data_IF_954227817451
#
_entry.id   IF_954227817451
#
_cell.length_a   1.000
_cell.length_b   1.000
_cell.length_c   1.000
_cell.angle_alpha   90.00
_cell.angle_beta   90.00
_cell.angle_gamma   90.00
#
_symmetry.space_group_name_H-M   'P 1'
#
loop_
_entity.id
_entity.type
_entity.pdbx_description
1 polymer ?
#
# COMPACT_ATOMS: atom_id res chain seq x y z
N UNK A 1 4.91 10.55 34.10
CA UNK A 1 6.34 10.88 32.99
C UNK A 1 5.28 10.27 31.87
N UNK A 2 4.91 8.35 32.45
CA UNK A 2 4.01 7.97 31.07
C UNK A 2 2.54 8.39 30.57
N UNK A 3 1.83 9.03 31.64
CA UNK A 3 0.74 9.59 31.32
C UNK A 3 0.67 10.33 30.04
N UNK A 4 1.65 11.50 29.93
CA UNK A 4 1.80 12.89 29.17
C UNK A 4 2.17 11.80 27.82
N UNK A 5 2.77 10.94 27.69
CA UNK A 5 3.79 10.68 26.95
C UNK A 5 2.59 9.83 25.77
N UNK A 6 1.63 8.92 26.70
CA UNK A 6 0.79 7.85 25.72
C UNK A 6 -0.93 9.24 25.74
N UNK A 7 -0.77 10.69 26.13
CA UNK A 7 -1.91 10.99 25.52
C UNK A 7 -1.70 11.58 24.31
N UNK A 8 -0.46 12.24 24.20
CA UNK A 8 0.57 12.94 22.95
C UNK A 8 0.28 12.26 21.69
N UNK A 9 0.68 10.75 22.15
CA UNK A 9 0.62 9.66 21.20
C UNK A 9 -0.68 9.57 20.15
N UNK A 10 -1.93 9.91 21.33
CA UNK A 10 -3.11 9.17 21.25
C UNK A 10 -3.60 10.45 20.10
N UNK A 11 -2.76 11.25 20.09
CA UNK A 11 -3.40 12.73 19.40
C UNK A 11 -2.51 12.85 17.81
N UNK A 12 -1.43 12.32 17.93
CA UNK A 12 -0.50 11.86 16.73
C UNK A 12 -1.42 10.80 15.89
N UNK A 13 -1.29 10.33 17.22
CA UNK A 13 -2.36 9.09 16.10
C UNK A 13 -3.95 9.44 15.68
N UNK A 14 -4.41 10.12 16.21
CA UNK A 14 -5.81 10.52 15.59
C UNK A 14 -5.64 11.54 14.45
N UNK A 15 -5.18 12.53 14.39
CA UNK A 15 -4.09 13.26 13.26
C UNK A 15 -3.89 12.63 12.29
N UNK A 16 -3.35 11.59 12.33
CA UNK A 16 -2.59 10.83 11.32
C UNK A 16 -4.01 10.11 10.70
N UNK A 17 -4.78 9.43 11.26
CA UNK A 17 -5.94 8.69 10.71
C UNK A 17 -6.98 9.49 10.39
N UNK A 18 -7.14 10.91 10.92
CA UNK A 18 -7.85 11.83 9.71
C UNK A 18 -7.03 12.40 8.83
N UNK A 19 -5.57 13.20 8.87
CA UNK A 19 -5.49 13.07 7.06
C UNK A 19 -5.59 11.76 6.39
N UNK A 20 -5.11 10.25 7.03
CA UNK A 20 -4.98 9.32 5.97
C UNK A 20 -6.41 9.18 5.24
N UNK A 21 -7.49 9.41 5.78
CA UNK A 21 -9.23 9.87 5.17
C UNK A 21 -9.28 10.06 4.04
N UNK A 22 -8.48 11.52 4.04
CA UNK A 22 -8.69 12.52 3.26
C UNK A 22 -8.43 12.13 1.98
N UNK A 23 -6.94 11.16 1.72
CA UNK A 23 -6.82 10.61 0.85
C UNK A 23 -7.58 9.80 0.05
N UNK A 24 -8.17 8.98 0.93
CA UNK A 24 -8.64 7.71 0.18
C UNK A 24 -9.86 8.02 -0.68
N UNK A 25 -10.78 9.51 -0.58
CA UNK A 25 -12.10 10.00 -1.14
C UNK A 25 -11.86 10.91 -2.29
N UNK A 26 -10.24 11.13 -2.74
CA UNK A 26 -10.04 12.31 -3.46
C UNK A 26 -10.03 12.00 -5.18
N UNK A 27 -9.96 10.51 -5.32
CA UNK A 27 -9.51 9.76 -6.33
C UNK A 27 -10.87 9.40 -7.33
N UNK A 28 -11.93 9.37 -6.97
CA UNK A 28 -13.11 9.19 -7.72
C UNK A 28 -13.26 10.29 -9.12
N UNK A 29 -12.45 10.88 -9.21
CA UNK A 29 -12.50 11.74 -10.92
C UNK A 29 -11.40 11.60 -11.40
N UNK A 30 -10.58 10.61 -11.87
CA UNK A 30 -9.11 10.45 -12.12
C UNK A 30 -9.26 9.26 -12.61
N UNK A 31 -8.93 9.46 -14.16
CA UNK A 31 -8.55 8.38 -14.90
C UNK A 31 -6.67 7.71 -14.50
N UNK A 32 -6.85 7.75 -13.24
CA UNK A 32 -5.38 7.45 -12.54
C UNK A 32 -5.80 7.15 -11.45
N UNK A 33 -5.23 6.02 -11.00
CA UNK A 33 -5.74 5.54 -9.14
C UNK A 33 -4.08 5.43 -8.89
N UNK A 34 -4.09 5.87 -7.77
CA UNK A 34 -2.38 5.30 -7.17
C UNK A 34 -2.52 5.08 -5.29
N UNK A 35 -1.50 4.51 -4.87
CA UNK A 35 -1.71 4.68 -3.74
C UNK A 35 -0.71 3.42 -2.93
N UNK A 36 -0.98 3.77 -1.48
CA UNK A 36 0.14 2.70 -0.99
C UNK A 36 -0.57 1.00 -0.59
N UNK A 37 0.10 0.30 -0.05
CA UNK A 37 0.06 -1.17 -0.14
C UNK A 37 0.58 -1.55 1.20
N UNK A 38 -0.07 -2.07 2.06
CA UNK A 38 0.63 -3.05 3.15
C UNK A 38 -0.06 -4.07 3.79
N UNK A 39 0.32 -5.41 3.46
CA UNK A 39 0.18 -6.51 3.68
C UNK A 39 1.16 -7.53 4.73
N UNK A 40 0.61 -8.68 5.29
CA UNK A 40 1.32 -9.22 5.68
C UNK A 40 0.63 -10.79 5.29
N UNK A 41 1.28 -11.74 5.15
CA UNK A 41 1.25 -13.11 4.32
C UNK A 41 2.27 -13.78 5.38
N UNK A 42 1.42 -15.21 5.53
CA UNK A 42 2.18 -16.45 6.27
C UNK A 42 2.10 -17.62 5.25
N UNK A 43 2.67 -17.70 4.37
CA UNK A 43 2.99 -18.72 3.62
C UNK A 43 4.42 -18.94 3.67
N UNK A 44 4.80 -20.26 3.88
CA UNK A 44 6.48 -20.26 3.77
C UNK A 44 7.19 -19.46 5.07
N UNK A 45 6.40 -18.77 5.88
CA UNK A 45 7.16 -18.04 6.87
C UNK A 45 6.40 -16.27 7.18
N UNK A 46 7.06 -15.61 8.33
CA UNK A 46 6.05 -14.49 8.42
C UNK A 46 6.82 -12.98 7.28
N UNK A 47 6.15 -12.80 6.55
CA UNK A 47 6.34 -12.16 5.31
C UNK A 47 5.61 -10.39 5.53
N UNK A 48 6.20 -9.62 6.09
CA UNK A 48 5.73 -8.07 5.20
C UNK A 48 5.71 -7.91 4.36
N UNK A 49 4.40 -6.61 3.63
CA UNK A 49 4.79 -6.53 2.27
C UNK A 49 4.44 -5.01 2.06
N UNK A 50 5.46 -4.27 1.66
CA UNK A 50 4.88 -2.72 1.73
C UNK A 50 5.10 -2.19 0.36
N UNK A 51 4.73 -1.52 0.02
CA UNK A 51 4.39 -0.68 -1.68
C UNK A 51 3.68 0.20 -1.79
N UNK A 52 3.83 0.81 -3.16
CA UNK A 52 2.91 2.14 -3.72
C UNK A 52 2.74 0.81 -5.23
N UNK A 53 1.57 2.00 -6.08
CA UNK A 53 0.68 1.32 -7.17
C UNK A 53 0.56 2.55 -7.62
N UNK A 54 0.61 2.35 -8.73
CA UNK A 54 -0.13 3.15 -10.02
C UNK A 54 -0.85 2.56 -11.17
N UNK A 55 -1.88 2.82 -11.36
CA UNK A 55 -2.84 2.43 -11.92
C UNK A 55 -3.40 3.21 -12.90
N UNK A 56 -3.27 2.93 -14.69
CA UNK A 56 -3.45 3.68 -15.64
C UNK A 56 -4.71 3.55 -16.39
N UNK A 57 -5.64 3.89 -16.81
CA UNK A 57 -7.04 3.37 -17.20
C UNK A 57 -6.61 3.59 -18.56
N UNK A 58 -6.41 2.76 -19.22
CA UNK A 58 -6.19 2.78 -21.43
C UNK A 58 -7.18 2.45 -22.14
N UNK A 59 -8.14 3.21 -22.03
CA UNK A 59 -9.26 3.07 -23.30
C UNK A 59 -10.32 2.23 -22.46
N UNK A 60 -11.38 2.23 -22.75
CA UNK A 60 -12.74 1.81 -22.55
C UNK A 60 -12.69 0.57 -21.95
N UNK A 61 -11.61 -0.82 -21.77
CA UNK A 61 -11.67 -1.62 -21.46
C UNK A 61 -10.01 -2.15 -21.32
N UNK A 62 -9.15 -1.59 -21.01
CA UNK A 62 -8.24 -1.90 -20.41
C UNK A 62 -6.95 -0.82 -19.25
N UNK A 63 -6.53 -1.69 -18.23
CA UNK A 63 -6.03 -1.17 -17.38
C UNK A 63 -4.33 -1.37 -17.37
N UNK A 64 -3.77 -0.41 -17.37
CA UNK A 64 -1.86 -0.52 -17.06
C UNK A 64 -1.96 -0.04 -15.41
N UNK A 65 -0.96 -0.98 -15.11
CA UNK A 65 -0.42 -0.84 -13.66
C UNK A 65 1.01 -0.99 -13.11
N UNK A 66 1.13 -0.17 -12.61
CA UNK A 66 2.79 -0.19 -12.13
C UNK A 66 2.52 -0.89 -10.72
N UNK A 67 3.75 -1.22 -10.11
CA UNK A 67 3.70 -1.32 -8.85
C UNK A 67 5.45 -1.58 -8.57
N UNK A 68 5.47 -1.04 -7.20
CA UNK A 68 7.08 -0.89 -6.60
C UNK A 68 6.57 -1.38 -5.20
N UNK A 69 7.40 -2.47 -4.81
CA UNK A 69 7.00 -3.20 -3.39
C UNK A 69 8.31 -3.66 -2.82
N UNK A 70 8.42 -3.70 -1.78
CA UNK A 70 9.50 -4.36 -0.77
C UNK A 70 8.81 -5.48 0.09
N UNK A 71 9.51 -6.62 0.08
CA UNK A 71 8.89 -7.83 0.82
C UNK A 71 9.56 -7.90 2.06
N UNK A 72 9.12 -7.78 3.17
CA UNK A 72 10.44 -7.75 4.62
C UNK A 72 9.49 -9.29 5.13
N UNK A 73 10.93 -9.98 5.26
CA UNK A 73 11.01 -10.97 6.31
C UNK A 73 11.94 -10.84 7.76
N UNK A 74 11.48 -11.39 8.47
CA UNK A 74 12.34 -11.67 9.72
C UNK A 74 13.15 -13.05 10.57
N UNK A 75 13.56 -13.83 10.09
CA UNK A 75 14.04 -15.02 10.53
C UNK A 75 15.32 -14.56 12.15
N UNK A 76 15.01 -15.65 12.94
CA UNK A 76 15.83 -15.27 14.38
C UNK A 76 17.12 -14.72 14.39
N UNK A 77 17.43 -14.23 13.39
CA UNK A 77 18.78 -13.37 13.30
C UNK A 77 19.11 -12.45 11.83
N UNK A 78 17.93 -12.85 11.33
CA UNK A 78 18.21 -11.83 9.56
C UNK A 78 17.05 -11.29 9.25
N UNK A 79 17.33 -10.23 9.10
CA UNK A 79 15.81 -9.50 7.98
C UNK A 79 16.50 -9.25 6.69
N UNK A 80 15.53 -9.73 6.00
CA UNK A 80 15.46 -9.46 4.54
C UNK A 80 14.83 -8.76 4.20
N UNK A 81 15.27 -8.57 2.73
CA UNK A 81 14.47 -7.16 2.29
C UNK A 81 14.25 -7.56 0.55
N UNK A 82 13.27 -7.60 0.26
CA UNK A 82 13.45 -8.17 -1.55
C UNK A 82 12.68 -7.30 -1.84
N UNK A 83 13.14 -6.55 -2.91
CA UNK A 83 12.38 -5.26 -3.76
C UNK A 83 11.95 -6.14 -4.82
N UNK A 84 10.59 -5.49 -5.19
CA UNK A 84 9.75 -5.58 -6.08
C UNK A 84 9.27 -4.72 -7.31
N UNK A 85 9.55 -4.96 -8.86
CA UNK A 85 8.54 -3.74 -9.30
C UNK A 85 7.83 -4.58 -10.99
N UNK A 86 6.89 -4.22 -10.58
CA UNK A 86 6.00 -4.65 -11.79
C UNK A 86 5.51 -4.12 -12.70
N UNK A 87 5.42 -4.22 -13.35
CA UNK A 87 4.21 -3.64 -14.90
C UNK A 87 2.97 -4.90 -15.36
N UNK A 88 2.07 -4.72 -15.23
CA UNK A 88 1.21 -5.57 -15.37
C UNK A 88 -0.09 -4.88 -16.80
N UNK A 89 -0.65 -5.73 -17.26
CA UNK A 89 -1.99 -5.01 -18.16
C UNK A 89 -2.53 -5.73 -18.22
N UNK A 90 -4.10 -5.34 -18.09
CA UNK A 90 -5.02 -5.91 -17.31
C UNK A 90 -6.20 -5.72 -18.56
N UNK A 91 -7.05 -6.82 -19.60
CA UNK A 91 -7.82 -6.07 -20.23
C UNK A 91 -9.16 -6.74 -19.51
N UNK A 92 -9.97 -5.81 -19.83
CA UNK A 92 -11.16 -6.96 -19.16
C UNK A 92 -12.30 -6.63 -20.54
N UNK A 93 -12.23 -8.31 -20.38
CA UNK A 93 -13.21 -9.01 -21.11
C UNK A 93 -14.75 -8.80 -20.92
N UNK A 94 -15.44 -8.15 -21.60
CA UNK A 94 -17.15 -8.49 -20.91
C UNK A 94 -17.59 -9.36 -22.04
N UNK A 95 -18.22 -10.30 -22.12
CA UNK A 95 -18.91 -11.44 -22.79
C UNK A 95 -20.37 -10.82 -23.02
#
# INVERSE_FOLDING_TARGET
MNMILTTTLKKILTSFLFLCSSFLFSQKHHDFLYGFSLGYMNQSGNYGKIGAFWEIESGNNSMLKLDVNANITGMKNKLSIIPEAGLNSILFQID
#
